data_IF_191654279403
#
_entry.id   IF_191654279403
#
_cell.length_a   1.000
_cell.length_b   1.000
_cell.length_c   1.000
_cell.angle_alpha   90.00
_cell.angle_beta   90.00
_cell.angle_gamma   90.00
#
_symmetry.space_group_name_H-M   'P 1'
#
loop_
_entity.id
_entity.type
_entity.pdbx_description
1 polymer ?
#
# COMPACT_ATOMS: atom_id res chain seq x y z
N UNK A 1 7.29 -9.20 -29.17
CA UNK A 1 6.66 -8.73 -28.22
C UNK A 1 6.50 -6.89 -28.75
N UNK A 2 5.21 -6.80 -28.30
CA UNK A 2 4.44 -5.73 -28.74
C UNK A 2 4.43 -5.05 -27.47
N UNK A 3 5.30 -3.73 -27.05
CA UNK A 3 5.79 -3.32 -26.44
C UNK A 3 4.26 -2.68 -26.11
N UNK A 4 3.32 -2.21 -27.06
CA UNK A 4 2.06 -1.38 -26.87
C UNK A 4 0.96 -2.11 -26.53
N UNK A 5 1.03 -3.20 -25.97
CA UNK A 5 0.15 -4.03 -25.38
C UNK A 5 -0.27 -3.44 -23.87
N UNK A 6 -2.18 -3.07 -23.84
CA UNK A 6 -1.93 -2.86 -22.64
C UNK A 6 -2.22 -3.54 -21.66
N UNK A 7 -1.30 -4.66 -21.55
CA UNK A 7 -1.60 -5.66 -20.71
C UNK A 7 -0.14 -5.72 -20.17
N UNK A 8 0.87 -5.54 -21.17
CA UNK A 8 2.24 -5.30 -21.11
C UNK A 8 2.69 -3.84 -20.49
N UNK A 9 2.14 -2.76 -21.01
CA UNK A 9 2.18 -1.31 -20.38
C UNK A 9 0.97 -0.45 -20.47
N UNK A 10 0.67 -0.43 -18.99
CA UNK A 10 -0.94 0.07 -18.41
C UNK A 10 -0.95 1.29 -18.99
N UNK A 11 0.01 2.27 -18.84
CA UNK A 11 0.04 3.34 -19.54
C UNK A 11 0.06 3.76 -21.00
N UNK A 12 -0.29 2.82 -22.00
CA UNK A 12 -0.99 3.02 -22.81
C UNK A 12 -2.12 2.43 -23.04
N UNK A 13 -2.75 1.99 -22.22
CA UNK A 13 -4.03 0.81 -22.57
C UNK A 13 -5.33 2.17 -23.00
N UNK A 14 -6.33 1.98 -23.89
CA UNK A 14 -7.21 2.63 -24.23
C UNK A 14 -7.93 3.72 -23.02
N UNK A 15 -8.33 4.64 -23.15
CA UNK A 15 -9.26 5.10 -22.15
C UNK A 15 -10.50 4.50 -21.54
N UNK A 16 -11.10 3.40 -21.96
CA UNK A 16 -12.29 2.81 -21.91
C UNK A 16 -12.08 1.78 -21.13
N UNK A 17 -10.70 0.91 -21.44
CA UNK A 17 -9.86 0.10 -20.23
C UNK A 17 -9.42 0.93 -18.60
N UNK A 18 -9.10 1.91 -19.09
CA UNK A 18 -8.69 2.57 -17.37
C UNK A 18 -10.11 3.18 -16.86
N UNK A 19 -11.25 3.65 -17.45
CA UNK A 19 -12.02 3.75 -16.68
C UNK A 19 -13.09 2.54 -16.30
N UNK A 20 -12.37 1.23 -16.49
CA UNK A 20 -13.06 -0.20 -15.89
C UNK A 20 -12.05 -0.63 -14.69
N UNK A 21 -11.20 0.40 -14.88
CA UNK A 21 -10.15 0.07 -13.30
C UNK A 21 -10.77 0.58 -11.80
N UNK A 22 -10.83 0.28 -10.65
CA UNK A 22 -11.58 0.34 -9.84
C UNK A 22 -11.54 1.78 -9.72
N UNK A 23 -12.24 2.40 -8.46
CA UNK A 23 -12.67 3.97 -8.60
C UNK A 23 -11.19 4.53 -8.03
N UNK A 24 -11.36 4.14 -6.58
CA UNK A 24 -9.89 3.79 -5.54
C UNK A 24 -8.73 3.81 -6.34
N UNK A 25 -7.53 4.39 -6.78
CA UNK A 25 -6.52 4.01 -6.68
C UNK A 25 -5.53 4.82 -5.96
N UNK A 26 -4.25 3.54 -5.23
CA UNK A 26 -3.30 4.10 -4.64
C UNK A 26 -2.28 3.80 -5.42
N UNK A 27 -1.06 4.80 -5.36
CA UNK A 27 0.27 4.89 -6.53
C UNK A 27 1.05 5.46 -4.89
N UNK A 28 2.52 4.36 -5.45
CA UNK A 28 3.53 5.02 -4.94
C UNK A 28 4.69 5.23 -5.76
N UNK A 29 5.38 5.89 -6.03
CA UNK A 29 6.40 6.51 -6.95
C UNK A 29 7.92 6.80 -6.41
N UNK A 30 9.11 6.02 -6.95
CA UNK A 30 10.15 6.52 -6.26
C UNK A 30 10.55 7.75 -6.62
N UNK A 31 11.46 8.55 -6.15
CA UNK A 31 12.02 10.38 -6.91
C UNK A 31 13.24 9.79 -8.18
N UNK A 32 14.00 8.60 -7.58
CA UNK A 32 14.95 8.25 -8.32
C UNK A 32 14.92 6.85 -9.23
N UNK A 33 13.88 6.57 -9.66
CA UNK A 33 13.14 5.34 -10.13
C UNK A 33 13.39 5.99 -11.92
N UNK A 34 13.63 5.59 -13.12
CA UNK A 34 13.57 5.36 -14.17
C UNK A 34 12.10 5.50 -14.67
N UNK A 35 11.02 4.46 -13.68
CA UNK A 35 9.58 4.09 -14.10
C UNK A 35 8.78 5.46 -13.69
N UNK A 36 9.47 6.76 -13.13
CA UNK A 36 8.87 7.53 -12.31
C UNK A 36 8.00 8.40 -13.29
N UNK A 37 8.30 8.99 -14.32
CA UNK A 37 7.76 9.72 -15.70
C UNK A 37 6.54 9.30 -15.83
N UNK A 38 6.52 7.69 -16.42
CA UNK A 38 5.67 7.05 -16.89
C UNK A 38 4.53 6.69 -15.68
N UNK A 39 4.84 6.76 -14.34
CA UNK A 39 4.36 6.50 -13.14
C UNK A 39 3.05 7.82 -12.67
N UNK A 40 3.91 9.28 -13.46
CA UNK A 40 3.03 10.05 -13.71
C UNK A 40 2.46 10.41 -14.34
N UNK A 41 2.67 9.71 -15.63
CA UNK A 41 1.66 9.84 -16.92
C UNK A 41 0.19 9.13 -16.60
N UNK A 42 0.38 8.02 -16.51
CA UNK A 42 -0.39 6.77 -15.86
C UNK A 42 -1.32 7.73 -14.77
N UNK A 43 -0.91 8.07 -13.54
CA UNK A 43 -1.50 8.87 -12.65
C UNK A 43 -2.34 9.93 -13.10
N UNK A 44 -1.76 11.13 -13.73
CA UNK A 44 -2.73 11.73 -14.69
C UNK A 44 -3.87 11.39 -15.17
N UNK A 45 -3.21 10.50 -16.53
CA UNK A 45 -4.68 10.56 -17.47
C UNK A 45 -5.91 9.46 -16.27
N UNK A 46 -5.47 8.41 -15.15
CA UNK A 46 -6.31 8.39 -14.16
C UNK A 46 -6.98 9.22 -13.70
N UNK A 47 -6.51 10.35 -12.96
CA UNK A 47 -7.25 11.64 -12.85
C UNK A 47 -7.78 12.33 -13.68
N UNK A 48 -7.54 12.51 -15.03
CA UNK A 48 -8.76 12.95 -15.88
C UNK A 48 -9.80 12.05 -16.31
N UNK A 49 -9.90 10.89 -15.76
CA UNK A 49 -10.86 10.08 -16.21
C UNK A 49 -11.76 9.96 -14.98
N UNK A 50 -11.54 10.79 -14.29
CA UNK A 50 -12.70 10.88 -12.82
C UNK A 50 -12.20 10.27 -11.71
N UNK A 51 -10.92 9.14 -11.71
CA UNK A 51 -10.77 8.25 -10.86
C UNK A 51 -9.66 9.16 -9.52
N UNK A 52 -10.06 8.42 -8.30
CA UNK A 52 -10.21 8.88 -7.40
C UNK A 52 -8.61 8.61 -6.75
N UNK A 53 -7.15 9.03 -7.48
CA UNK A 53 -5.72 8.81 -7.18
C UNK A 53 -5.43 9.40 -5.95
N UNK A 54 -4.92 8.41 -5.42
CA UNK A 54 -3.89 8.91 -4.06
C UNK A 54 -2.75 8.79 -4.32
N UNK A 55 -1.82 9.49 -4.87
CA UNK A 55 -0.25 9.43 -5.18
C UNK A 55 0.68 10.05 -4.36
N UNK A 56 1.71 9.25 -3.97
CA UNK A 56 2.63 10.25 -2.79
C UNK A 56 4.10 9.74 -4.00
N UNK A 57 5.08 10.33 -4.22
CA UNK A 57 6.60 10.08 -4.67
C UNK A 57 7.49 10.13 -3.36
N UNK A 58 8.28 9.00 -3.18
CA UNK A 58 9.02 9.60 -2.38
C UNK A 58 10.28 9.54 -2.33
N UNK A 59 11.19 11.11 -2.00
CA UNK A 59 11.94 11.42 -2.35
C UNK A 59 13.19 10.53 -2.31
N UNK A 60 13.97 10.37 -2.79
CA UNK A 60 15.30 10.34 -2.42
C UNK A 60 15.76 8.73 -2.31
N UNK A 61 14.96 8.29 -2.85
CA UNK A 61 14.51 7.04 -2.96
C UNK A 61 14.69 5.84 -5.03
N UNK A 62 15.72 5.20 -4.26
CA UNK A 62 16.05 4.42 -6.18
C UNK A 62 14.65 3.43 -5.89
N UNK A 63 14.24 2.99 -7.16
CA UNK A 63 13.44 1.58 -7.68
C UNK A 63 13.88 0.23 -6.30
N UNK A 64 12.21 0.17 -5.95
CA UNK A 64 12.14 -0.89 -4.78
C UNK A 64 12.84 -0.84 -3.87
N UNK A 65 13.00 0.76 -3.33
CA UNK A 65 13.94 0.95 -1.80
C UNK A 65 13.19 0.18 -0.74
N UNK A 66 11.48 -0.34 -0.21
CA UNK A 66 10.91 -0.62 0.26
C UNK A 66 11.31 -2.03 0.03
N UNK A 67 11.64 -2.70 -0.44
CA UNK A 67 12.06 -4.54 -0.50
C UNK A 67 13.63 -5.02 0.02
N UNK A 68 13.92 -3.60 0.56
CA UNK A 68 15.33 -4.63 1.37
C UNK A 68 15.18 -5.94 2.15
N UNK A 69 15.60 -6.66 1.67
CA UNK A 69 15.70 -8.47 2.28
C UNK A 69 16.38 -8.07 3.94
N UNK A 70 16.30 -7.27 4.33
CA UNK A 70 16.81 -7.50 5.84
C UNK A 70 16.06 -7.24 6.97
N UNK A 71 15.57 -8.98 8.04
CA UNK A 71 14.87 -8.57 8.86
C UNK A 71 15.34 -8.24 9.61
N UNK A 72 16.57 -7.41 10.01
CA UNK A 72 17.32 -6.68 11.41
C UNK A 72 16.98 -4.99 11.21
N UNK A 73 17.34 -5.07 9.87
CA UNK A 73 16.97 -2.76 10.07
C UNK A 73 16.26 -2.85 8.84
N UNK A 74 15.01 -2.70 8.98
CA UNK A 74 13.87 -2.26 7.69
C UNK A 74 14.62 -0.65 7.03
N UNK A 75 14.55 -0.74 5.80
CA UNK A 75 14.61 0.56 4.76
C UNK A 75 14.12 1.79 5.64
N UNK A 76 15.02 2.82 5.86
CA UNK A 76 14.41 4.52 6.65
C UNK A 76 13.05 4.53 6.10
N UNK A 77 12.31 5.43 6.99
CA UNK A 77 11.26 5.75 6.53
C UNK A 77 10.03 4.53 5.76
N UNK A 78 10.43 3.38 5.59
CA UNK A 78 9.41 2.25 4.67
C UNK A 78 8.30 2.19 5.75
N UNK A 79 8.22 2.11 7.00
CA UNK A 79 7.11 1.82 8.13
C UNK A 79 5.96 3.07 7.91
N UNK A 80 6.09 4.24 7.21
CA UNK A 80 5.50 5.50 7.61
C UNK A 80 4.51 5.15 5.75
N UNK A 81 5.33 5.44 4.88
CA UNK A 81 5.01 4.91 3.76
C UNK A 81 3.41 4.17 3.61
N UNK A 82 4.22 2.40 4.56
CA UNK A 82 2.89 1.30 4.75
C UNK A 82 1.84 1.66 5.22
N UNK A 83 2.15 2.81 6.36
CA UNK A 83 0.72 3.09 7.56
C UNK A 83 0.08 3.94 6.84
N UNK A 84 0.88 4.82 6.01
CA UNK A 84 0.16 5.61 4.65
C UNK A 84 -1.13 4.71 4.08
N UNK A 85 -0.57 3.93 3.07
CA UNK A 85 -1.09 2.95 2.37
C UNK A 85 -2.27 2.54 3.31
N UNK A 86 -1.80 1.33 4.09
CA UNK A 86 -2.86 1.19 4.69
C UNK A 86 -3.78 1.91 5.52
N UNK A 87 -3.83 3.01 5.85
CA UNK A 87 -5.34 4.28 6.23
C UNK A 87 -5.65 4.23 4.87
N UNK A 88 -5.31 4.41 3.87
CA UNK A 88 -6.20 4.54 2.52
C UNK A 88 -6.69 3.21 2.01
N UNK A 89 -6.57 2.36 2.43
CA UNK A 89 -6.98 0.47 2.32
C UNK A 89 -8.20 0.95 2.97
N UNK A 90 -7.77 0.92 4.12
CA UNK A 90 -9.16 1.27 5.19
C UNK A 90 -9.92 2.02 4.68
N UNK A 91 -10.10 3.03 3.99
CA UNK A 91 -10.78 4.24 3.99
C UNK A 91 -11.41 3.62 2.59
N UNK A 92 -10.86 2.58 1.42
CA UNK A 92 -11.59 2.20 0.38
C UNK A 92 -12.19 1.05 0.64
N UNK A 93 -11.99 0.27 2.01
CA UNK A 93 -12.71 -1.10 2.11
C UNK A 93 -13.80 -0.80 3.22
N UNK A 94 -13.83 0.60 3.91
CA UNK A 94 -15.01 1.22 4.72
C UNK A 94 -15.02 0.26 5.77
N UNK A 95 -13.69 0.06 6.13
CA UNK A 95 -13.46 -0.56 8.07
C UNK A 95 -13.04 0.54 8.58
N UNK A 96 -14.40 0.58 9.55
CA UNK A 96 -13.84 1.59 10.83
C UNK A 96 -12.75 1.04 11.63
N UNK A 97 -11.83 2.19 12.02
CA UNK A 97 -10.51 1.43 13.26
C UNK A 97 -11.76 1.50 14.44
N UNK A 98 -11.31 0.39 15.25
CA UNK A 98 -11.47 0.43 16.38
C UNK A 98 -10.99 1.26 17.74
N UNK A 99 -11.51 1.92 18.74
CA UNK A 99 -11.13 3.45 19.19
C UNK A 99 -9.39 2.44 19.73
N UNK A 100 -8.24 3.25 19.46
CA UNK A 100 -7.02 3.47 20.00
C UNK A 100 -6.29 2.26 18.88
N UNK A 101 -6.53 1.78 17.56
CA UNK A 101 -5.87 1.55 17.18
C UNK A 101 -4.59 2.01 16.55
N UNK A 102 -4.28 3.25 16.51
CA UNK A 102 -3.28 4.35 15.80
C UNK A 102 -2.29 3.95 16.81
N UNK A 103 -2.46 4.17 18.00
CA UNK A 103 -1.62 4.11 19.38
C UNK A 103 -0.68 2.92 19.36
N UNK A 104 -1.34 1.81 19.39
CA UNK A 104 -0.94 0.56 19.29
C UNK A 104 0.41 -0.05 18.76
N UNK A 105 -0.34 0.60 16.83
CA UNK A 105 0.90 0.22 15.87
C UNK A 105 1.75 0.70 15.67
N UNK A 106 2.06 2.03 16.43
CA UNK A 106 3.57 2.85 16.80
C UNK A 106 4.12 2.22 17.67
N UNK A 107 3.87 1.57 19.28
CA UNK A 107 4.60 0.98 20.35
C UNK A 107 5.07 -0.48 19.77
N UNK A 108 4.57 -1.53 18.87
CA UNK A 108 4.64 -2.37 18.37
C UNK A 108 5.69 -2.74 17.34
N UNK A 109 6.12 -1.43 16.76
CA UNK A 109 7.29 -1.27 16.12
C UNK A 109 8.70 -1.05 16.42
N UNK A 110 8.71 -0.76 17.69
CA UNK A 110 9.94 -1.13 18.67
C UNK A 110 10.17 -2.41 19.14
N UNK A 111 11.07 -3.43 18.58
CA UNK A 111 11.74 -4.59 18.78
C UNK A 111 12.14 -4.84 20.26
N UNK A 112 11.65 -5.68 20.90
CA UNK A 112 11.92 -6.36 21.71
C UNK A 112 11.67 -7.93 21.94
N UNK A 113 12.27 -8.81 22.21
CA UNK A 113 12.59 -10.32 21.88
C UNK A 113 11.42 -11.25 23.21
N UNK A 114 10.86 -11.61 22.43
CA UNK A 114 10.27 -12.96 23.15
C UNK A 114 9.64 -13.25 24.71
N UNK A 115 8.58 -13.63 24.39
CA UNK A 115 7.84 -13.93 25.42
C UNK A 115 6.52 -15.21 24.70
N UNK A 116 6.99 -16.42 25.01
CA UNK A 116 5.89 -17.72 24.97
C UNK A 116 4.99 -17.70 25.75
N UNK A 117 3.62 -18.01 25.39
CA UNK A 117 2.98 -19.25 25.63
C UNK A 117 1.62 -19.37 25.27
N UNK A 118 1.38 -20.47 25.21
CA UNK A 118 0.03 -20.65 24.82
C UNK A 118 -1.19 -20.86 26.06
N UNK A 119 -2.44 -20.50 26.09
CA UNK A 119 -3.50 -21.09 26.10
C UNK A 119 -5.24 -21.22 25.24
N UNK A 120 -5.37 -22.01 24.78
CA UNK A 120 -6.59 -22.20 24.45
C UNK A 120 -7.91 -22.63 25.28
N UNK A 121 -8.71 -21.71 25.70
CA UNK A 121 -9.74 -21.22 26.63
C UNK A 121 -11.19 -22.21 26.18
N UNK A 122 -11.20 -22.94 26.79
CA UNK A 122 -12.79 -23.63 25.97
C UNK A 122 -14.15 -23.08 26.76
N UNK A 123 -14.94 -23.01 25.30
CA UNK A 123 -15.99 -22.59 25.71
C UNK A 123 -16.96 -23.23 26.56
N UNK A 124 -17.43 -22.53 27.75
CA UNK A 124 -18.48 -23.34 28.51
C UNK A 124 -19.61 -23.14 27.75
N UNK A 125 -20.10 -24.68 27.52
CA UNK A 125 -21.75 -24.61 26.97
C UNK A 125 -22.79 -24.04 28.38
N UNK A 126 -23.48 -23.91 27.86
CA UNK A 126 -25.05 -23.24 28.56
C UNK A 126 -26.14 -24.19 28.28
N UNK A 127 -26.64 -24.48 28.54
CA UNK A 127 -27.89 -25.08 29.08
C UNK A 127 -28.34 -25.35 30.48
N UNK A 128 -29.94 -24.67 30.85
CA UNK A 128 -30.52 -24.33 31.83
C UNK A 128 -29.88 -24.11 32.99
#
# INVERSE_FOLDING_TARGET
MDMSNPYLSPGRAPSAMLAGLPEDIIMFTCEWDMLLAEGERLRDRLKELGKNVVYTMVPGVPHGWDKAPNPIRPTPGVQEHYLAACKELRRVFHEELPEGAIERDLEEGECGPSRTSHSHNRRRSVVN
#
